data_IF_426002125314
#
_entry.id   IF_426002125314
#
_cell.length_a   1.000
_cell.length_b   1.000
_cell.length_c   1.000
_cell.angle_alpha   90.00
_cell.angle_beta   90.00
_cell.angle_gamma   90.00
#
_symmetry.space_group_name_H-M   'P 1'
#
loop_
_entity.id
_entity.type
_entity.pdbx_description
1 polymer ?
#
# COMPACT_ATOMS: atom_id res chain seq x y z
N UNK A 1 -5.05 -16.77 -4.72
CA UNK A 1 -6.09 -15.43 -4.56
C UNK A 1 -5.51 -14.78 -3.71
N UNK A 2 -5.10 -13.60 -3.66
CA UNK A 2 -5.16 -12.80 -2.65
C UNK A 2 -6.32 -11.49 -2.79
N UNK A 3 -7.02 -10.96 -1.77
CA UNK A 3 -8.35 -10.53 -1.61
C UNK A 3 -7.70 -8.78 -1.64
N UNK A 4 -6.71 -8.74 -0.86
CA UNK A 4 -6.43 -7.22 -0.86
C UNK A 4 -5.53 -6.68 -2.02
N UNK A 5 -5.04 -7.62 -3.19
CA UNK A 5 -4.61 -7.05 -4.51
C UNK A 5 -5.50 -6.41 -5.37
N UNK A 6 -7.06 -7.22 -4.84
CA UNK A 6 -8.20 -7.00 -5.97
C UNK A 6 -9.11 -5.34 -5.34
N UNK A 7 -8.49 -4.68 -3.87
CA UNK A 7 -9.28 -3.28 -3.17
C UNK A 7 -8.06 -2.20 -4.47
N UNK A 8 -9.35 -1.48 -4.74
CA UNK A 8 -8.92 -0.45 -5.70
C UNK A 8 -8.23 0.55 -5.14
N UNK A 9 -8.06 0.88 -4.01
CA UNK A 9 -6.76 1.50 -3.31
C UNK A 9 -5.12 1.12 -3.60
N UNK A 10 -5.43 -0.83 -3.69
CA UNK A 10 -4.16 -1.37 -4.03
C UNK A 10 -3.42 -1.13 -5.03
N UNK A 11 -4.43 -1.54 -6.19
CA UNK A 11 -4.65 -1.03 -7.45
C UNK A 11 -4.20 0.38 -7.84
N UNK A 12 -4.61 1.14 -7.43
CA UNK A 12 -4.35 2.69 -7.62
C UNK A 12 -3.10 3.11 -7.58
N UNK A 13 -2.48 2.63 -6.19
CA UNK A 13 -0.89 2.61 -5.89
C UNK A 13 0.11 2.37 -6.91
N UNK A 14 -0.42 1.21 -7.83
CA UNK A 14 0.26 1.11 -9.55
C UNK A 14 0.80 2.02 -10.10
N UNK A 15 -0.77 2.41 -9.98
CA UNK A 15 -0.75 4.02 -11.24
C UNK A 15 0.08 5.31 -10.56
N UNK A 16 -0.60 5.33 -9.60
CA UNK A 16 0.10 6.64 -8.26
C UNK A 16 1.73 6.62 -8.82
N UNK A 17 2.25 5.41 -8.80
CA UNK A 17 3.72 5.34 -8.83
C UNK A 17 4.18 5.30 -10.03
N UNK A 18 3.48 4.78 -10.96
CA UNK A 18 3.99 4.39 -12.38
C UNK A 18 3.73 6.29 -13.69
N UNK A 19 2.20 5.76 -13.69
CA UNK A 19 1.49 6.81 -14.67
C UNK A 19 1.76 8.32 -14.60
N UNK A 20 2.38 8.48 -13.23
CA UNK A 20 2.57 9.81 -13.12
C UNK A 20 3.93 10.47 -12.94
N UNK A 21 4.33 11.31 -14.32
CA UNK A 21 5.66 12.09 -14.33
C UNK A 21 6.59 12.79 -12.57
N UNK A 22 5.22 13.32 -11.99
CA UNK A 22 6.10 14.01 -11.23
C UNK A 22 5.56 12.77 -9.81
N UNK A 23 5.49 11.94 -9.43
CA UNK A 23 5.95 11.46 -8.81
C UNK A 23 6.62 10.07 -8.58
N UNK A 24 7.07 10.06 -9.94
CA UNK A 24 8.17 9.30 -10.41
C UNK A 24 9.49 9.53 -9.56
N UNK A 25 10.21 10.57 -10.18
CA UNK A 25 11.29 10.99 -9.06
C UNK A 25 10.99 11.06 -7.99
N UNK A 26 10.07 11.23 -7.08
CA UNK A 26 9.84 11.06 -5.61
C UNK A 26 10.09 9.88 -4.87
N UNK A 27 9.72 9.22 -5.89
CA UNK A 27 9.72 7.79 -5.17
C UNK A 27 10.88 7.06 -5.14
N UNK A 28 12.15 7.27 -4.40
CA UNK A 28 13.42 7.43 -3.75
C UNK A 28 13.65 7.46 -2.69
N UNK A 29 14.85 7.00 -2.14
CA UNK A 29 15.56 6.81 -0.85
C UNK A 29 15.92 8.21 -0.58
N UNK A 30 16.49 9.02 -1.49
CA UNK A 30 16.49 10.72 -1.59
C UNK A 30 15.23 11.39 -0.91
N UNK A 31 14.24 11.51 -0.94
CA UNK A 31 12.80 11.88 -1.02
C UNK A 31 12.27 11.56 0.23
N UNK A 32 12.24 9.83 0.54
CA UNK A 32 11.31 9.08 1.11
C UNK A 32 12.03 8.39 2.54
N UNK A 33 11.60 9.51 3.69
CA UNK A 33 12.33 8.64 4.84
C UNK A 33 12.02 7.64 5.50
N UNK A 34 10.84 7.53 5.09
CA UNK A 34 9.80 6.00 5.89
C UNK A 34 8.47 5.67 4.87
N UNK A 35 8.45 4.12 4.76
CA UNK A 35 7.28 4.41 4.33
C UNK A 35 6.56 2.49 5.76
N UNK A 36 5.13 3.47 5.79
CA UNK A 36 4.64 2.52 6.99
C UNK A 36 3.43 1.70 6.30
N UNK A 37 2.99 0.54 6.73
CA UNK A 37 2.32 -0.33 6.17
C UNK A 37 1.68 -0.62 7.63
N UNK A 38 0.23 -0.04 7.58
CA UNK A 38 -0.88 -0.21 8.93
C UNK A 38 -1.60 -1.14 8.63
N UNK A 39 -1.65 -2.39 8.52
CA UNK A 39 -2.68 -3.29 8.91
C UNK A 39 -3.67 -3.57 10.17
N UNK A 40 -4.62 -2.51 10.67
CA UNK A 40 -5.67 -2.93 12.04
C UNK A 40 -6.83 -3.28 11.78
N UNK A 41 -6.98 -4.38 12.08
CA UNK A 41 -8.70 -4.76 11.89
C UNK A 41 -9.23 -4.92 13.47
N UNK A 42 -10.33 -4.49 14.03
CA UNK A 42 -10.89 -4.52 15.79
C UNK A 42 -11.42 -5.90 15.95
N UNK A 43 -11.07 -6.93 15.37
CA UNK A 43 -11.51 -8.13 15.98
C UNK A 43 -9.98 -9.25 16.62
N UNK A 44 -10.60 -9.75 17.54
CA UNK A 44 -9.38 -10.46 17.71
C UNK A 44 -8.72 -12.48 17.36
N UNK A 45 -8.94 -12.89 17.64
CA UNK A 45 -8.60 -14.23 16.98
C UNK A 45 -9.63 -15.09 16.80
N UNK A 46 -10.84 -14.42 17.28
CA UNK A 46 -12.23 -15.35 17.75
C UNK A 46 -12.79 -16.85 17.87
N UNK A 47 -11.68 -17.29 18.74
CA UNK A 47 -11.53 -19.19 19.27
C UNK A 47 -10.99 -19.78 18.34
N UNK A 48 -10.08 -19.21 16.90
CA UNK A 48 -9.72 -19.76 15.89
C UNK A 48 -7.88 -19.83 16.16
N UNK A 49 -7.62 -20.12 17.24
CA UNK A 49 -6.25 -20.45 17.54
C UNK A 49 -6.15 -21.62 17.50
#
# INVERSE_FOLDING_TARGET
IDHYLGKELIENLTVLRFANLVFEPLWSRQYIRNVQVIFSGDFGTEGRG
#
